data_IF_511775044979
#
_entry.id   IF_511775044979
#
_cell.length_a   1.000
_cell.length_b   1.000
_cell.length_c   1.000
_cell.angle_alpha   90.00
_cell.angle_beta   90.00
_cell.angle_gamma   90.00
#
_symmetry.space_group_name_H-M   'P 1'
#
loop_
_entity.id
_entity.type
_entity.pdbx_description
1 polymer ?
#
# COMPACT_ATOMS: atom_id res chain seq x y z
N UNK A 1 1.35 20.13 -25.78
CA UNK A 1 1.35 20.21 -26.93
C UNK A 1 2.09 18.77 -27.38
N UNK A 2 2.36 17.54 -26.83
CA UNK A 2 2.49 16.36 -27.26
C UNK A 2 1.25 15.12 -28.24
N UNK A 3 0.24 15.54 -27.99
CA UNK A 3 -0.84 14.52 -27.91
C UNK A 3 -1.28 14.46 -29.49
N UNK A 4 -1.46 16.21 -29.79
CA UNK A 4 -1.48 16.03 -31.75
C UNK A 4 -0.34 15.55 -32.14
N UNK A 5 0.82 15.58 -31.65
CA UNK A 5 2.42 14.91 -32.72
C UNK A 5 2.27 13.57 -32.23
N UNK A 6 2.20 12.74 -31.44
CA UNK A 6 2.22 11.60 -31.08
C UNK A 6 0.90 10.82 -32.12
N UNK A 7 0.13 11.52 -31.90
CA UNK A 7 -1.08 10.33 -33.13
C UNK A 7 -0.91 10.65 -34.47
N UNK A 8 -0.23 11.89 -34.87
CA UNK A 8 0.26 12.02 -35.82
C UNK A 8 1.45 10.77 -36.56
N UNK A 9 2.24 10.59 -35.48
CA UNK A 9 3.31 9.83 -35.62
C UNK A 9 2.61 8.43 -35.43
N UNK A 10 1.59 8.13 -34.54
CA UNK A 10 1.37 6.55 -34.85
C UNK A 10 0.60 6.80 -36.58
N UNK A 11 -0.02 7.49 -37.29
CA UNK A 11 -0.37 7.49 -38.59
C UNK A 11 0.38 6.96 -39.70
N UNK A 12 1.72 7.36 -39.36
CA UNK A 12 2.42 7.74 -40.37
C UNK A 12 3.53 5.98 -39.99
N UNK A 13 3.36 5.47 -38.95
CA UNK A 13 3.90 3.99 -38.26
C UNK A 13 3.96 2.75 -39.22
N UNK A 14 4.87 1.87 -39.49
CA UNK A 14 4.59 0.65 -40.11
C UNK A 14 3.27 -0.30 -39.11
N UNK A 15 2.36 -0.36 -40.02
CA UNK A 15 1.90 -1.43 -39.05
C UNK A 15 1.80 -2.53 -38.05
N UNK A 16 3.53 -3.00 -38.93
CA UNK A 16 3.77 -4.00 -37.60
C UNK A 16 4.76 -3.12 -36.71
N UNK A 17 5.17 -2.40 -36.77
CA UNK A 17 5.76 -1.08 -35.41
C UNK A 17 4.95 -1.09 -34.65
N UNK A 18 3.29 -0.79 -34.87
CA UNK A 18 2.40 -0.35 -34.08
C UNK A 18 2.27 -2.09 -33.27
N UNK A 19 2.18 -3.15 -34.30
CA UNK A 19 1.80 -4.38 -33.42
C UNK A 19 2.85 -5.22 -32.88
N UNK A 20 4.02 -5.03 -32.89
CA UNK A 20 5.09 -5.44 -32.05
C UNK A 20 5.07 -4.32 -30.65
N UNK A 21 4.26 -2.97 -30.08
CA UNK A 21 4.26 -2.10 -29.31
C UNK A 21 3.23 -2.25 -28.51
N UNK A 22 1.96 -2.52 -29.63
CA UNK A 22 0.62 -3.08 -28.78
C UNK A 22 0.90 -4.36 -28.18
N UNK A 23 1.78 -5.52 -28.63
CA UNK A 23 1.83 -6.79 -27.95
C UNK A 23 3.10 -6.21 -26.82
N UNK A 24 4.16 -6.23 -26.92
CA UNK A 24 5.03 -5.84 -25.73
C UNK A 24 4.08 -4.98 -24.84
N UNK A 25 3.34 -3.98 -25.27
CA UNK A 25 1.69 -3.56 -23.90
C UNK A 25 1.21 -4.19 -23.06
N UNK A 26 0.90 -5.40 -24.23
CA UNK A 26 -0.07 -6.28 -23.51
C UNK A 26 0.60 -7.44 -22.75
N UNK A 27 1.97 -7.57 -22.91
CA UNK A 27 2.89 -8.34 -22.07
C UNK A 27 2.87 -7.71 -20.94
N UNK A 28 3.74 -6.21 -20.69
CA UNK A 28 3.97 -5.19 -19.67
C UNK A 28 2.32 -4.96 -19.13
N UNK A 29 1.56 -5.02 -19.10
CA UNK A 29 -0.05 -4.76 -18.99
C UNK A 29 0.05 -6.19 -18.12
N UNK A 30 -0.38 -7.69 -18.63
CA UNK A 30 -0.63 -8.90 -18.06
C UNK A 30 0.51 -8.82 -16.57
N UNK A 31 1.91 -8.52 -17.00
CA UNK A 31 2.95 -8.39 -15.41
C UNK A 31 2.22 -7.90 -14.30
N UNK A 32 1.86 -6.39 -15.15
CA UNK A 32 1.54 -5.66 -13.58
C UNK A 32 0.19 -6.14 -12.96
N UNK A 33 -0.83 -6.31 -13.97
CA UNK A 33 -2.15 -7.57 -13.53
C UNK A 33 -1.84 -7.83 -12.65
N UNK A 34 -0.60 -9.59 -12.63
CA UNK A 34 -0.50 -9.89 -12.16
C UNK A 34 0.43 -9.75 -10.31
N UNK A 35 1.35 -8.78 -10.77
CA UNK A 35 1.73 -8.69 -9.68
C UNK A 35 1.28 -7.79 -9.15
N UNK A 36 -0.17 -7.58 -9.58
CA UNK A 36 -1.16 -6.58 -8.46
C UNK A 36 -2.13 -7.44 -7.62
N UNK A 37 -2.55 -8.23 -7.83
CA UNK A 37 -3.35 -9.31 -7.80
C UNK A 37 -2.45 -10.29 -6.90
N UNK A 38 -1.22 -10.70 -6.98
CA UNK A 38 -0.62 -10.86 -5.99
C UNK A 38 -0.24 -10.38 -4.64
N UNK A 39 -0.15 -8.96 -5.00
CA UNK A 39 -0.32 -7.94 -4.07
C UNK A 39 -1.32 -8.05 -2.78
N UNK A 40 -2.59 -7.86 -3.52
CA UNK A 40 -3.42 -7.90 -3.24
C UNK A 40 -3.86 -9.09 -2.17
N UNK A 41 -3.71 -10.18 -2.63
CA UNK A 41 -3.87 -11.44 -1.98
C UNK A 41 -2.84 -11.41 -0.74
N UNK A 42 -2.06 -11.30 -0.91
CA UNK A 42 -0.69 -11.19 0.58
C UNK A 42 -1.28 -10.12 1.02
N UNK A 43 -1.72 -9.03 1.10
CA UNK A 43 -2.28 -8.03 1.80
C UNK A 43 -3.65 -8.38 2.16
N UNK A 44 -4.43 -9.57 1.68
CA UNK A 44 -5.79 -9.47 2.73
C UNK A 44 -5.28 -10.92 3.05
N UNK A 45 -4.56 -11.97 3.07
CA UNK A 45 -4.40 -12.97 3.90
C UNK A 45 -3.70 -12.47 5.20
N UNK A 46 -2.97 -11.40 5.26
CA UNK A 46 -2.29 -11.09 6.07
C UNK A 46 -3.17 -9.90 7.26
N UNK A 47 -4.04 -9.67 6.80
CA UNK A 47 -5.27 -8.82 7.22
C UNK A 47 -6.09 -9.99 7.96
N UNK A 48 -6.27 -11.11 7.42
CA UNK A 48 -6.99 -11.71 7.49
C UNK A 48 -6.70 -12.86 9.28
N UNK A 49 -5.06 -12.90 9.10
CA UNK A 49 -4.25 -12.99 10.09
C UNK A 49 -4.10 -12.81 11.42
N UNK A 50 -3.98 -11.16 10.66
CA UNK A 50 -4.02 -10.47 12.54
C UNK A 50 -5.11 -10.07 12.59
N UNK A 51 -6.56 -10.27 12.07
CA UNK A 51 -7.71 -9.95 12.29
C UNK A 51 -7.68 -11.47 14.10
N UNK A 52 -7.62 -12.42 13.25
CA UNK A 52 -7.65 -13.59 14.24
C UNK A 52 -6.68 -13.20 15.21
N UNK A 53 -5.33 -12.91 15.41
CA UNK A 53 -4.81 -12.84 16.02
C UNK A 53 -5.16 -12.04 17.03
N UNK A 54 -5.92 -10.97 16.90
CA UNK A 54 -6.56 -9.95 17.96
C UNK A 54 -7.86 -10.16 18.63
N UNK A 55 -8.51 -11.13 17.73
CA UNK A 55 -10.08 -11.31 18.23
C UNK A 55 -8.99 -12.84 19.78
N UNK A 56 -8.26 -13.66 19.28
CA UNK A 56 -7.87 -14.34 20.64
C UNK A 56 -6.76 -13.68 21.27
N UNK A 57 -6.61 -12.18 21.04
CA UNK A 57 -6.00 -11.83 21.92
C UNK A 57 -6.83 -11.09 23.22
N UNK A 58 -7.92 -10.64 22.51
CA UNK A 58 -8.99 -9.96 23.69
C UNK A 58 -9.43 -11.15 24.10
N UNK A 59 -10.07 -12.77 23.50
CA UNK A 59 -10.49 -13.24 24.07
C UNK A 59 -9.78 -13.93 25.94
N UNK A 60 -8.36 -13.88 25.31
CA UNK A 60 -7.34 -14.77 26.23
C UNK A 60 -7.06 -13.29 27.45
N UNK A 61 -7.70 -12.26 26.87
CA UNK A 61 -7.49 -11.04 28.06
C UNK A 61 -8.48 -10.46 28.49
N UNK A 62 -9.63 -10.89 28.15
CA UNK A 62 -11.11 -11.51 28.86
C UNK A 62 -10.58 -12.65 29.78
N UNK A 63 -10.58 -13.53 29.82
CA UNK A 63 -10.26 -14.71 30.52
C UNK A 63 -9.56 -14.46 31.77
N UNK A 64 -8.39 -13.69 31.46
CA UNK A 64 -7.00 -13.09 32.70
C UNK A 64 -7.85 -11.97 33.44
N UNK A 65 -9.05 -11.10 32.76
CA UNK A 65 -9.42 -10.12 33.98
C UNK A 65 -10.49 -10.70 34.49
N UNK A 66 -11.43 -11.93 33.77
CA UNK A 66 -12.17 -12.59 34.81
C UNK A 66 -12.00 -13.39 35.61
N UNK A 67 -10.50 -13.59 35.89
CA UNK A 67 -9.61 -14.70 37.02
C UNK A 67 -9.25 -13.47 37.77
N UNK A 68 -9.36 -12.20 37.82
CA UNK A 68 -8.20 -10.86 38.16
C UNK A 68 -9.04 -10.76 39.98
N UNK A 69 -7.79 -11.21 41.07
CA UNK A 69 -7.87 -11.27 42.21
C UNK A 69 -8.33 -9.58 42.75
N UNK A 70 -7.89 -8.85 42.36
CA UNK A 70 -7.86 -7.54 42.32
C UNK A 70 -8.14 -6.43 41.54
N UNK A 71 -9.10 -5.39 41.90
CA UNK A 71 -9.59 -4.51 40.77
C UNK A 71 -7.81 -3.77 39.98
N UNK A 72 -6.77 -3.58 40.99
CA UNK A 72 -5.81 -3.22 40.07
C UNK A 72 -4.96 -3.94 39.16
N UNK A 73 -5.43 -5.44 39.22
CA UNK A 73 -5.10 -6.91 38.60
C UNK A 73 -6.09 -6.89 37.04
N UNK A 74 -7.13 -6.27 37.13
CA UNK A 74 -7.87 -6.01 36.50
C UNK A 74 -7.56 -5.07 35.68
N UNK A 75 -7.04 -3.81 36.00
CA UNK A 75 -6.78 -2.63 35.55
C UNK A 75 -5.28 -2.68 34.50
N UNK A 76 -4.96 -4.00 35.42
CA UNK A 76 -3.20 -4.10 34.34
C UNK A 76 -3.55 -4.88 33.44
N UNK A 77 -4.58 -5.99 33.65
CA UNK A 77 -4.82 -6.71 32.21
C UNK A 77 -5.73 -6.25 31.33
N UNK A 78 -6.15 -5.10 31.46
CA UNK A 78 -7.24 -4.27 30.50
C UNK A 78 -6.09 -3.31 30.01
N UNK A 79 -4.98 -2.65 30.55
CA UNK A 79 -4.29 -1.84 30.34
C UNK A 79 -3.25 -2.50 29.32
N UNK A 80 -2.62 -3.92 29.39
CA UNK A 80 -1.74 -4.90 28.84
C UNK A 80 -2.65 -5.07 27.48
N UNK A 81 -3.74 -5.21 27.19
CA UNK A 81 -4.58 -5.93 26.32
C UNK A 81 -4.83 -4.47 25.43
N UNK A 82 -4.86 -3.05 25.76
CA UNK A 82 -5.46 -2.12 25.33
C UNK A 82 -4.04 -1.61 24.25
N UNK A 83 -2.61 -1.79 25.11
CA UNK A 83 -1.20 -1.75 24.82
C UNK A 83 -1.39 -2.61 23.34
N UNK A 84 -1.83 -4.25 23.37
CA UNK A 84 -1.87 -4.63 22.42
C UNK A 84 -2.54 -4.42 20.76
N UNK A 85 -3.69 -3.78 21.52
CA UNK A 85 -4.49 -3.03 20.08
C UNK A 85 -4.34 -2.08 19.70
N UNK A 86 -3.57 -1.09 20.15
CA UNK A 86 -2.99 0.03 19.70
C UNK A 86 -1.91 -0.70 18.86
N UNK A 87 -0.41 -1.34 19.39
CA UNK A 87 0.07 -2.08 18.18
C UNK A 87 -0.37 -3.02 17.02
N UNK A 88 -1.10 -3.42 17.18
CA UNK A 88 -1.36 -4.24 15.96
C UNK A 88 -2.04 -3.59 14.83
N UNK A 89 -3.34 -2.22 15.57
CA UNK A 89 -3.48 -1.20 14.75
C UNK A 89 -2.54 -0.46 13.73
N UNK A 90 -1.30 -0.13 14.70
CA UNK A 90 0.16 0.92 13.84
C UNK A 90 0.22 -0.66 12.55
N UNK A 91 0.74 -1.95 12.99
CA UNK A 91 1.13 -2.70 12.21
C UNK A 91 -0.23 -2.59 10.84
N UNK A 92 -1.40 -2.64 11.20
CA UNK A 92 -2.45 -2.67 10.31
C UNK A 92 -2.28 -1.75 8.90
N UNK A 93 -1.70 -0.26 9.79
CA UNK A 93 -1.60 0.72 8.99
C UNK A 93 -0.60 0.39 7.84
N UNK A 94 0.61 -0.02 8.99
CA UNK A 94 1.80 0.07 7.75
C UNK A 94 1.30 -1.31 6.58
N UNK A 95 0.78 -1.89 6.99
CA UNK A 95 0.75 -2.76 5.90
C UNK A 95 -0.15 -2.39 4.84
N UNK A 96 -1.30 -1.68 5.72
CA UNK A 96 -2.02 -0.44 4.19
C UNK A 96 -1.56 0.24 3.40
N UNK A 97 -0.61 0.90 3.85
CA UNK A 97 0.24 2.08 3.03
C UNK A 97 1.45 1.13 2.38
N UNK A 98 1.67 0.12 2.58
CA UNK A 98 2.76 -0.61 1.68
C UNK A 98 1.70 -1.56 0.39
N UNK A 99 0.70 -1.29 0.72
CA UNK A 99 -0.09 -1.77 -0.54
C UNK A 99 -0.73 -0.89 -1.46
N UNK A 100 -1.10 0.35 -0.90
CA UNK A 100 -1.08 1.50 -1.29
C UNK A 100 -0.03 1.80 -2.59
N UNK A 101 1.58 1.74 -1.74
CA UNK A 101 2.45 2.00 -2.52
C UNK A 101 2.74 0.75 -3.87
N UNK A 102 2.80 -0.40 -3.12
CA UNK A 102 2.34 -1.42 -4.52
C UNK A 102 1.46 -1.40 -5.63
N UNK A 103 0.34 -0.82 -5.43
CA UNK A 103 -0.81 -0.68 -6.37
C UNK A 103 0.08 0.72 -7.23
N UNK A 104 0.51 1.53 -6.98
CA UNK A 104 0.54 2.67 -7.38
C UNK A 104 1.87 2.41 -8.09
N UNK A 105 2.77 1.53 -7.68
CA UNK A 105 3.86 0.98 -8.57
C UNK A 105 3.31 0.35 -9.62
N UNK A 106 2.07 -0.50 -9.77
CA UNK A 106 1.67 -1.24 -10.59
C UNK A 106 0.73 -0.92 -11.24
N UNK A 107 0.71 0.39 -11.81
CA UNK A 107 -0.61 1.17 -11.86
C UNK A 107 -0.07 2.25 -12.89
N UNK A 108 1.68 2.29 -13.17
CA UNK A 108 2.00 2.88 -14.50
C UNK A 108 1.48 1.83 -15.67
N UNK A 109 0.61 2.91 -16.55
CA UNK A 109 0.15 2.39 -17.71
C UNK A 109 1.58 2.30 -18.96
N UNK A 110 1.42 1.12 -20.10
CA UNK A 110 2.74 1.11 -20.91
C UNK A 110 2.29 2.60 -21.24
N UNK A 111 2.95 3.55 -21.95
CA UNK A 111 3.12 4.36 -22.76
C UNK A 111 2.62 3.88 -24.35
N UNK A 112 1.50 4.19 -25.05
CA UNK A 112 1.61 4.21 -25.91
C UNK A 112 2.39 4.91 -27.11
N UNK A 113 3.44 4.53 -27.55
CA UNK A 113 4.87 5.31 -28.03
C UNK A 113 5.82 5.76 -27.37
N UNK A 114 6.88 5.00 -27.03
CA UNK A 114 8.11 5.62 -26.40
C UNK A 114 8.82 6.07 -28.30
N UNK A 115 8.60 7.58 -27.60
CA UNK A 115 9.43 8.20 -29.01
C UNK A 115 11.03 9.15 -28.22
N UNK A 116 12.23 8.19 -28.11
CA UNK A 116 12.79 8.18 -27.51
C UNK A 116 13.41 8.58 -25.87
N UNK A 117 14.46 7.78 -26.03
CA UNK A 117 15.25 7.12 -24.60
C UNK A 117 15.64 8.85 -24.43
N UNK A 118 15.83 9.63 -23.12
CA UNK A 118 16.08 10.94 -22.76
C UNK A 118 15.40 11.73 -21.93
N UNK A 119 14.79 11.76 -21.02
CA UNK A 119 15.00 12.19 -19.48
C UNK A 119 14.06 11.81 -18.65
N UNK A 120 14.93 11.16 -17.70
CA UNK A 120 13.92 11.04 -15.95
C UNK A 120 14.01 12.15 -15.30
N UNK A 121 13.04 12.98 -15.05
CA UNK A 121 12.53 14.21 -14.31
C UNK A 121 11.94 13.12 -13.13
N UNK A 122 12.81 12.74 -12.12
CA UNK A 122 12.91 12.78 -10.56
C UNK A 122 11.08 13.86 -10.52
N UNK A 123 10.12 13.27 -10.56
CA UNK A 123 9.18 14.19 -9.60
C UNK A 123 9.46 13.64 -8.15
N UNK A 124 10.57 14.68 -7.45
CA UNK A 124 10.26 14.29 -6.43
C UNK A 124 9.00 14.64 -5.41
N UNK A 125 8.51 13.22 -4.95
CA UNK A 125 7.26 13.68 -4.63
C UNK A 125 7.46 13.27 -3.05
N UNK A 126 8.23 14.83 -2.81
CA UNK A 126 8.37 14.99 -1.07
C UNK A 126 7.01 14.64 -0.32
N UNK A 127 7.54 13.55 0.33
CA UNK A 127 6.43 12.95 0.97
C UNK A 127 6.20 14.30 2.65
N UNK A 128 4.68 14.36 2.06
CA UNK A 128 4.03 15.20 3.23
C UNK A 128 4.49 14.51 4.84
N UNK A 129 5.53 15.01 5.51
CA UNK A 129 5.91 14.69 7.09
C UNK A 129 4.97 15.58 7.88
N UNK A 130 3.84 14.32 8.30
CA UNK A 130 2.95 15.64 9.20
C UNK A 130 3.47 15.52 10.42
N UNK A 131 4.27 17.25 10.77
CA UNK A 131 4.88 17.16 11.57
C UNK A 131 3.55 17.73 12.72
N UNK A 132 2.99 16.51 13.58
CA UNK A 132 2.82 17.01 14.51
C UNK A 132 3.59 18.12 15.13
N UNK A 133 3.05 19.36 15.70
CA UNK A 133 3.64 20.00 16.28
C UNK A 133 3.22 20.02 17.30
N UNK A 134 3.45 19.23 18.13
CA UNK A 134 3.67 19.28 19.90
C UNK A 134 4.40 20.57 20.37
N UNK A 135 3.18 21.74 20.89
CA UNK A 135 3.69 22.78 21.52
C UNK A 135 3.23 22.73 23.00
N UNK A 136 3.66 22.17 24.00
CA UNK A 136 2.87 21.92 25.16
C UNK A 136 4.17 22.88 25.67
N UNK A 137 3.42 24.18 26.05
CA UNK A 137 3.43 24.91 27.65
C UNK A 137 5.03 24.96 28.30
N UNK A 138 5.65 25.89 28.10
CA UNK A 138 6.56 26.47 29.39
C UNK A 138 5.91 27.11 30.07
N UNK A 139 5.37 27.00 31.50
CA UNK A 139 5.21 28.22 32.35
C UNK A 139 6.57 27.23 33.86
#
# INVERSE_FOLDING_TARGET
MTEPFNAMQLLFSPPFAVSEAMSRNAGVLRENQAKSLDAMQRFANGWFERRHAGIRATAEAAERMSRAATPIDLLREYQNWASGVLQRAMVDGLACQQQIVTAAGTAVMPRLADGKEGASSQTETRPAVFVATARAEQN
#
